data_IF_176533896052
#
_entry.id   IF_176533896052
#
_cell.length_a   1.000
_cell.length_b   1.000
_cell.length_c   1.000
_cell.angle_alpha   90.00
_cell.angle_beta   90.00
_cell.angle_gamma   90.00
#
_symmetry.space_group_name_H-M   'P 1'
#
loop_
_entity.id
_entity.type
_entity.pdbx_description
1 polymer ?
#
# COMPACT_ATOMS: atom_id res chain seq x y z
N UNK A 1 6.23 48.11 3.63
CA UNK A 1 7.18 47.91 4.32
C UNK A 1 6.32 48.36 5.28
N UNK A 2 7.20 48.16 6.64
CA UNK A 2 7.28 48.65 7.76
C UNK A 2 8.06 49.51 8.63
N UNK A 3 7.96 50.45 9.25
CA UNK A 3 9.31 51.03 9.86
C UNK A 3 8.95 50.75 11.58
N UNK A 4 10.00 50.83 12.15
CA UNK A 4 10.27 51.15 13.64
C UNK A 4 10.21 52.83 13.75
N UNK A 5 9.49 53.02 15.11
CA UNK A 5 9.75 54.42 15.13
C UNK A 5 10.91 55.44 14.78
N UNK A 6 12.49 54.56 14.99
CA UNK A 6 13.63 55.72 14.40
C UNK A 6 13.53 55.83 13.15
N UNK A 7 12.73 55.20 12.52
CA UNK A 7 12.70 55.42 11.44
C UNK A 7 13.36 54.40 10.00
N UNK A 8 14.01 52.67 10.88
CA UNK A 8 14.86 52.07 10.44
C UNK A 8 13.48 51.08 9.59
N UNK A 9 13.82 50.28 8.82
CA UNK A 9 12.87 49.03 8.20
C UNK A 9 12.93 47.93 9.38
N UNK A 10 11.32 47.70 9.62
CA UNK A 10 10.87 46.96 10.35
C UNK A 10 11.05 45.50 9.60
N UNK A 11 10.24 45.66 8.53
CA UNK A 11 10.05 44.36 7.55
C UNK A 11 9.43 44.85 6.41
N UNK A 12 9.68 44.22 5.99
CA UNK A 12 9.18 44.47 3.64
C UNK A 12 8.70 43.19 3.83
N UNK A 13 7.85 43.21 2.20
CA UNK A 13 7.41 41.83 2.24
C UNK A 13 7.31 42.47 0.30
N UNK A 14 7.84 41.49 -0.85
CA UNK A 14 7.56 41.20 -2.25
C UNK A 14 6.48 40.45 -2.19
N UNK A 15 5.85 40.43 -3.37
CA UNK A 15 4.87 39.11 -3.60
C UNK A 15 5.37 38.82 -5.30
N UNK A 16 5.31 37.81 -4.96
CA UNK A 16 6.33 36.81 -6.61
C UNK A 16 4.56 36.07 -7.14
N UNK A 17 4.50 35.50 -8.27
CA UNK A 17 3.68 35.07 -8.75
C UNK A 17 4.79 33.34 -9.25
N UNK A 18 4.19 32.22 -8.82
CA UNK A 18 4.70 31.57 -9.94
C UNK A 18 4.08 30.93 -10.81
N UNK A 19 4.65 30.41 -11.87
CA UNK A 19 4.22 29.75 -13.05
C UNK A 19 2.87 29.36 -12.88
N UNK A 20 1.90 28.69 -14.10
CA UNK A 20 0.44 28.13 -13.27
C UNK A 20 1.28 26.08 -13.51
N UNK A 21 0.90 26.43 -11.81
CA UNK A 21 1.13 25.04 -11.55
C UNK A 21 0.51 24.00 -11.78
N UNK A 22 0.04 22.83 -12.39
CA UNK A 22 -0.63 21.92 -12.43
C UNK A 22 -0.79 20.31 -12.73
N UNK A 23 0.76 19.76 -12.20
CA UNK A 23 1.45 18.53 -11.32
C UNK A 23 2.02 18.53 -10.00
N UNK A 24 2.07 17.47 -8.92
CA UNK A 24 3.06 16.99 -8.16
C UNK A 24 4.25 17.95 -8.48
N UNK A 25 4.77 17.42 -9.65
CA UNK A 25 6.44 17.73 -9.53
C UNK A 25 6.47 19.42 -9.68
N UNK A 26 5.54 20.37 -10.25
CA UNK A 26 5.14 21.79 -10.31
C UNK A 26 5.44 22.06 -8.50
N UNK A 27 4.72 22.03 -7.93
CA UNK A 27 4.34 22.09 -6.47
C UNK A 27 6.17 22.19 -5.52
N UNK A 28 6.30 20.67 -6.39
CA UNK A 28 7.67 20.43 -5.27
C UNK A 28 8.72 21.57 -6.11
N UNK A 29 8.81 22.02 -6.84
CA UNK A 29 9.86 22.74 -7.49
C UNK A 29 9.80 24.09 -7.32
N UNK A 30 8.31 24.20 -6.93
CA UNK A 30 7.90 25.64 -6.62
C UNK A 30 8.46 26.20 -5.62
N UNK A 31 8.05 25.07 -4.84
CA UNK A 31 8.21 25.36 -3.49
C UNK A 31 9.93 25.92 -2.93
N UNK A 32 10.63 24.15 -3.32
CA UNK A 32 11.83 24.09 -2.82
C UNK A 32 13.08 25.57 -4.18
N UNK A 33 12.04 25.48 -5.04
CA UNK A 33 13.08 26.93 -5.73
C UNK A 33 12.64 28.40 -4.82
N UNK A 34 11.67 28.58 -4.01
CA UNK A 34 11.20 29.57 -3.55
C UNK A 34 12.07 29.63 -2.14
N UNK A 35 12.67 28.70 -1.93
CA UNK A 35 13.26 28.17 -0.86
C UNK A 35 15.14 28.52 -1.05
N UNK A 36 15.35 27.58 -1.76
CA UNK A 36 16.30 28.10 -2.80
C UNK A 36 17.11 29.34 -2.74
N UNK A 37 15.96 29.79 -3.78
CA UNK A 37 16.41 31.54 -3.96
C UNK A 37 16.59 32.34 -3.14
N UNK A 38 15.87 32.33 -1.37
CA UNK A 38 15.49 33.38 -0.28
C UNK A 38 16.86 32.55 -0.21
N UNK A 39 17.04 31.13 0.49
CA UNK A 39 18.16 31.38 1.19
C UNK A 39 19.40 31.72 0.17
N UNK A 40 19.73 31.44 -0.70
CA UNK A 40 20.98 32.56 -1.89
C UNK A 40 20.99 34.09 -1.40
N UNK A 41 19.59 34.63 -1.36
CA UNK A 41 19.65 36.04 -0.68
C UNK A 41 20.04 36.31 0.64
N UNK A 42 19.59 35.46 1.31
CA UNK A 42 19.56 35.96 2.78
C UNK A 42 21.18 35.50 3.10
N UNK A 43 21.82 34.50 2.47
CA UNK A 43 23.18 34.53 2.68
C UNK A 43 24.18 35.79 2.63
N UNK A 44 23.99 36.39 1.33
CA UNK A 44 24.59 37.71 1.14
C UNK A 44 24.31 38.64 1.89
N UNK A 45 22.71 38.84 2.39
CA UNK A 45 22.11 39.82 3.56
C UNK A 45 22.73 39.53 4.72
N UNK A 46 22.69 38.31 5.28
CA UNK A 46 23.64 37.58 6.65
C UNK A 46 24.52 38.59 6.75
N UNK A 47 25.67 38.10 6.20
CA UNK A 47 27.05 38.61 6.17
C UNK A 47 27.08 40.43 6.45
N UNK A 48 26.16 40.67 6.09
CA UNK A 48 26.21 42.77 6.06
C UNK A 48 24.91 42.92 6.70
N UNK A 49 23.68 42.33 7.60
CA UNK A 49 22.94 42.42 8.48
C UNK A 49 23.01 41.03 9.40
N UNK A 50 23.26 40.98 10.53
CA UNK A 50 23.31 39.39 11.18
C UNK A 50 22.10 39.05 11.91
N UNK A 51 21.18 40.07 12.18
CA UNK A 51 20.18 40.06 12.83
C UNK A 51 18.75 40.05 12.14
N UNK A 52 19.07 39.64 10.41
CA UNK A 52 18.00 40.39 9.28
C UNK A 52 17.73 38.55 9.13
N UNK A 53 16.27 38.51 8.96
CA UNK A 53 15.75 37.14 8.59
C UNK A 53 15.03 37.07 7.41
N UNK A 54 15.35 36.23 6.41
CA UNK A 54 14.31 36.23 4.94
C UNK A 54 13.47 34.82 5.00
N UNK A 55 12.40 34.79 4.50
CA UNK A 55 11.67 33.58 3.96
C UNK A 55 10.52 33.65 3.19
N UNK A 56 10.43 32.50 2.49
CA UNK A 56 9.14 32.49 1.62
C UNK A 56 8.29 31.98 2.06
N UNK A 57 6.99 32.89 1.83
CA UNK A 57 5.78 32.93 2.44
C UNK A 57 4.47 32.44 1.81
N UNK A 58 3.90 31.28 1.47
CA UNK A 58 2.64 30.70 1.04
C UNK A 58 1.80 29.84 1.72
N UNK A 59 0.42 30.82 1.51
CA UNK A 59 -0.56 29.28 2.58
C UNK A 59 -0.61 28.31 1.80
N UNK A 60 -0.07 27.94 0.92
CA UNK A 60 -0.07 27.18 -0.20
C UNK A 60 1.15 26.05 0.36
N UNK A 61 2.01 26.23 0.47
CA UNK A 61 3.76 26.01 0.64
C UNK A 61 3.35 24.75 1.53
N UNK A 62 2.27 24.73 2.72
CA UNK A 62 1.75 23.71 3.67
C UNK A 62 1.12 22.59 3.13
N UNK A 63 0.40 23.11 1.43
CA UNK A 63 -0.11 21.49 0.72
C UNK A 63 1.40 21.11 0.08
N UNK A 64 1.60 21.98 -0.36
CA UNK A 64 3.29 21.31 -1.32
C UNK A 64 4.25 20.90 -0.45
N UNK A 65 4.47 20.94 0.49
CA UNK A 65 5.48 19.97 1.61
C UNK A 65 4.85 18.41 1.43
N UNK A 66 3.43 18.55 1.29
CA UNK A 66 2.74 17.06 1.71
C UNK A 66 3.09 16.34 0.44
N UNK A 67 3.48 16.96 -0.80
CA UNK A 67 3.59 15.90 -2.14
C UNK A 67 6.05 15.57 -2.30
N UNK A 68 6.38 16.76 -1.35
CA UNK A 68 7.83 15.98 -0.93
C UNK A 68 7.97 14.91 -0.39
N UNK A 69 7.12 14.82 1.06
CA UNK A 69 7.77 13.40 1.60
C UNK A 69 6.37 12.42 1.24
N UNK A 70 5.18 12.57 0.17
CA UNK A 70 4.49 11.58 0.45
C UNK A 70 4.90 9.98 0.13
N UNK A 71 5.77 10.17 -0.88
CA UNK A 71 6.33 8.93 -1.00
C UNK A 71 6.70 8.33 -0.20
N UNK A 72 7.90 8.63 0.81
CA UNK A 72 8.36 8.36 1.55
C UNK A 72 7.63 7.64 2.98
N UNK A 73 6.63 8.84 3.27
CA UNK A 73 5.82 8.16 3.99
C UNK A 73 4.51 6.91 3.43
N UNK A 74 4.41 6.75 2.07
CA UNK A 74 3.73 5.78 1.47
C UNK A 74 4.49 4.38 2.29
N UNK A 75 5.76 4.42 1.83
CA UNK A 75 6.47 3.26 1.48
C UNK A 75 6.59 2.98 2.98
N UNK A 76 7.01 3.52 4.11
CA UNK A 76 7.04 3.44 4.95
C UNK A 76 5.66 3.08 6.26
N UNK A 77 4.79 3.66 5.84
CA UNK A 77 3.30 3.27 6.57
C UNK A 77 2.60 1.85 5.75
N UNK A 78 3.67 1.50 4.13
CA UNK A 78 2.77 -0.12 4.15
C UNK A 78 4.25 -0.87 4.53
N UNK A 79 5.19 -0.70 4.59
CA UNK A 79 5.77 -1.24 5.52
C UNK A 79 5.42 -1.97 7.07
N UNK A 80 5.29 -0.99 7.38
CA UNK A 80 4.46 -1.07 9.01
C UNK A 80 3.34 -1.68 9.16
N UNK A 81 2.28 -0.92 7.86
CA UNK A 81 0.95 -2.05 7.65
C UNK A 81 1.56 -3.74 7.46
N UNK A 82 2.56 -4.04 6.36
CA UNK A 82 2.47 -5.80 5.98
C UNK A 82 3.50 -6.12 7.59
N UNK A 83 3.71 -5.84 8.46
CA UNK A 83 4.44 -5.70 9.56
C UNK A 83 3.52 -6.42 10.52
N UNK A 84 2.62 -5.68 10.81
CA UNK A 84 1.48 -5.67 11.32
C UNK A 84 0.37 -6.53 11.47
N UNK A 85 0.18 -7.03 9.89
CA UNK A 85 -0.35 -7.83 9.22
C UNK A 85 0.63 -9.09 9.63
N UNK A 86 1.60 -9.31 9.25
CA UNK A 86 2.45 -10.35 9.10
C UNK A 86 2.32 -10.82 11.45
N UNK A 87 2.61 -9.96 12.04
CA UNK A 87 2.44 -10.32 13.69
C UNK A 87 1.37 -10.69 13.78
N UNK A 88 0.44 -10.11 13.32
CA UNK A 88 -1.21 -10.64 13.47
C UNK A 88 -1.73 -11.74 13.32
N UNK A 89 -1.20 -12.49 12.20
CA UNK A 89 -1.60 -13.64 11.25
C UNK A 89 -0.22 -14.56 12.25
N UNK A 90 0.50 -14.31 12.46
CA UNK A 90 1.66 -15.22 13.66
C UNK A 90 1.20 -15.82 14.71
N UNK A 91 0.55 -14.75 15.60
CA UNK A 91 -0.01 -15.15 16.74
C UNK A 91 -1.85 -15.52 16.34
N UNK A 92 -1.81 -16.18 15.63
CA UNK A 92 -3.31 -16.59 15.57
C UNK A 92 -2.73 -18.07 14.14
N UNK A 93 -1.58 -18.22 13.66
CA UNK A 93 -1.41 -19.43 12.61
C UNK A 93 0.23 -19.61 12.49
N UNK A 94 0.77 -20.71 11.99
CA UNK A 94 1.98 -21.08 12.02
C UNK A 94 2.88 -20.25 10.79
N UNK A 95 4.17 -19.60 11.41
CA UNK A 95 4.85 -18.15 11.23
C UNK A 95 5.25 -18.72 9.19
N UNK A 96 5.32 -20.41 8.90
CA UNK A 96 5.45 -20.76 7.84
C UNK A 96 4.01 -20.02 6.29
N UNK A 97 3.03 -20.30 7.15
CA UNK A 97 1.37 -19.45 6.74
C UNK A 97 1.29 -18.25 6.76
N UNK A 98 2.07 -17.36 7.88
CA UNK A 98 2.18 -16.30 8.17
C UNK A 98 2.66 -15.30 6.82
N UNK A 99 3.76 -16.16 6.70
CA UNK A 99 4.72 -16.03 5.82
C UNK A 99 3.84 -15.69 4.40
N UNK A 100 3.27 -16.51 4.00
CA UNK A 100 2.45 -17.08 2.37
C UNK A 100 1.30 -16.05 2.52
N UNK A 101 0.60 -15.45 3.32
CA UNK A 101 -0.41 -14.85 3.69
C UNK A 101 0.53 -13.33 3.15
N UNK A 102 1.14 -13.07 3.97
CA UNK A 102 1.69 -11.79 3.94
C UNK A 102 2.41 -11.57 2.53
N UNK A 103 3.20 -12.67 1.94
CA UNK A 103 3.81 -12.40 0.83
C UNK A 103 2.60 -12.46 -0.76
N UNK A 104 1.38 -13.44 -0.52
CA UNK A 104 0.60 -12.91 -0.98
C UNK A 104 -0.30 -11.79 -0.96
N UNK A 105 -0.55 -11.14 0.28
CA UNK A 105 -0.89 -9.38 0.15
C UNK A 105 -0.05 -8.58 -0.34
N UNK A 106 1.23 -8.98 -0.20
CA UNK A 106 2.37 -7.62 -0.74
C UNK A 106 2.10 -7.80 -2.39
N UNK A 107 2.00 -9.14 -2.86
CA UNK A 107 1.80 -9.65 -4.35
C UNK A 107 0.31 -8.76 -4.83
N UNK A 108 -0.54 -8.92 -4.16
CA UNK A 108 -1.75 -8.41 -4.04
C UNK A 108 -1.63 -6.54 -4.33
N UNK A 109 -0.58 -6.10 -3.36
CA UNK A 109 -0.61 -4.60 -3.58
C UNK A 109 0.05 -4.01 -4.34
N UNK A 110 1.40 -4.48 -4.88
CA UNK A 110 1.91 -4.29 -6.27
C UNK A 110 1.02 -5.00 -7.27
N UNK A 111 0.41 -5.50 -7.44
CA UNK A 111 -0.56 -5.59 -8.74
C UNK A 111 -1.78 -4.42 -8.59
N UNK A 112 -2.04 -3.68 -7.32
CA UNK A 112 -2.83 -2.80 -7.61
C UNK A 112 -2.12 -1.72 -8.25
N UNK A 113 -0.96 -0.72 -7.68
CA UNK A 113 -0.07 0.04 -8.13
C UNK A 113 -0.16 -0.07 -9.41
N UNK A 114 0.43 -1.79 -10.11
CA UNK A 114 0.03 -1.68 -11.53
C UNK A 114 -0.58 -1.34 -12.60
N UNK A 115 -2.43 -1.54 -11.81
CA UNK A 115 -3.40 -1.37 -12.37
C UNK A 115 -3.76 -0.06 -12.28
N UNK A 116 -3.52 0.34 -11.05
CA UNK A 116 -3.63 1.91 -11.09
C UNK A 116 -2.64 2.39 -12.12
N UNK A 117 -1.46 2.31 -12.59
CA UNK A 117 -0.56 2.46 -13.47
C UNK A 117 -1.50 2.78 -14.99
N UNK A 118 -1.84 1.15 -15.28
CA UNK A 118 -2.38 0.89 -16.49
C UNK A 118 -4.08 2.01 -16.62
N UNK A 119 -4.38 2.35 -16.02
CA UNK A 119 -5.92 3.34 -15.54
C UNK A 119 -5.24 4.30 -16.02
N UNK A 120 -4.18 4.82 -15.56
CA UNK A 120 -4.05 6.62 -15.93
C UNK A 120 -3.28 5.96 -17.40
N UNK A 121 -3.01 4.93 -17.56
CA UNK A 121 -2.12 5.10 -19.62
C UNK A 121 -3.16 5.07 -20.20
N UNK A 122 -4.04 4.17 -20.07
CA UNK A 122 -6.03 4.00 -20.72
C UNK A 122 -6.56 5.73 -20.64
N UNK A 123 -6.82 6.16 -19.50
CA UNK A 123 -7.80 7.31 -19.09
C UNK A 123 -6.54 8.83 -19.29
N UNK A 124 -5.17 8.51 -19.39
CA UNK A 124 -4.46 9.95 -19.69
C UNK A 124 -5.15 11.12 -20.42
N UNK A 125 -5.57 10.56 -21.82
CA UNK A 125 -6.02 11.92 -22.96
C UNK A 125 -7.29 12.63 -22.32
N UNK A 126 -8.01 11.57 -20.91
CA UNK A 126 -9.46 12.55 -20.76
C UNK A 126 -8.83 13.36 -19.32
N UNK A 127 -7.69 13.41 -19.00
CA UNK A 127 -7.37 13.99 -17.99
C UNK A 127 -7.75 13.74 -16.91
N UNK A 128 -8.10 12.34 -16.40
CA UNK A 128 -8.57 11.93 -15.07
C UNK A 128 -7.02 10.93 -14.79
N UNK A 129 -6.17 11.31 -14.56
CA UNK A 129 -4.69 10.66 -13.38
C UNK A 129 -4.95 10.61 -12.19
N UNK A 130 -4.32 9.33 -11.69
CA UNK A 130 -4.39 9.22 -10.10
C UNK A 130 -3.45 9.71 -9.95
N UNK A 131 -3.07 10.54 -9.24
CA UNK A 131 -1.73 11.32 -8.55
C UNK A 131 -1.41 10.16 -7.57
N UNK A 132 -0.02 10.44 -7.11
CA UNK A 132 0.19 9.77 -5.39
C UNK A 132 0.02 10.89 -4.40
N UNK A 133 -0.82 10.89 -3.85
CA UNK A 133 -1.48 11.81 -2.76
C UNK A 133 -1.83 11.13 -1.47
N UNK A 134 -2.41 11.91 -0.46
CA UNK A 134 -2.74 11.50 0.63
C UNK A 134 -3.81 10.74 0.70
N UNK A 135 -4.90 10.65 -0.42
CA UNK A 135 -5.98 9.82 -0.53
C UNK A 135 -5.59 8.68 -1.49
N UNK A 136 -4.78 8.61 -2.34
CA UNK A 136 -4.29 7.23 -2.38
C UNK A 136 -3.25 6.44 -2.00
N UNK A 137 -2.48 7.45 -0.82
CA UNK A 137 -1.71 6.41 0.09
C UNK A 137 -2.52 5.93 0.94
N UNK A 138 -3.22 6.27 1.54
CA UNK A 138 -4.49 5.90 2.48
C UNK A 138 -5.31 4.63 1.54
N UNK A 139 -5.80 4.51 0.37
CA UNK A 139 -6.36 3.75 -0.12
C UNK A 139 -5.36 2.17 -0.44
N UNK A 140 -4.41 3.08 -0.81
CA UNK A 140 -2.94 1.85 -1.04
C UNK A 140 -2.84 0.86 0.18
N UNK A 141 -2.66 1.47 1.95
CA UNK A 141 -3.02 1.22 3.34
C UNK A 141 -3.89 0.18 3.10
N UNK A 142 -5.33 0.89 2.76
CA UNK A 142 -6.66 -0.03 2.96
C UNK A 142 -6.58 -0.88 2.35
N UNK A 143 -5.43 -1.38 1.13
CA UNK A 143 -5.42 -2.71 0.11
C UNK A 143 -5.03 -3.83 1.17
N UNK A 144 -4.39 -3.53 1.95
CA UNK A 144 -3.03 -4.31 2.63
C UNK A 144 -4.47 -5.08 3.86
N UNK A 145 -4.97 -4.25 3.74
CA UNK A 145 -5.97 -4.85 5.10
C UNK A 145 -7.00 -5.69 4.67
N UNK A 146 -7.67 -5.08 3.57
CA UNK A 146 -8.97 -6.30 2.68
C UNK A 146 -8.26 -7.18 1.71
N UNK A 147 -6.85 -7.09 1.39
CA UNK A 147 -6.22 -8.28 0.80
C UNK A 147 -6.29 -9.24 1.79
N UNK A 148 -5.90 -9.41 2.95
CA UNK A 148 -5.68 -9.89 3.88
C UNK A 148 -7.27 -10.67 4.06
N UNK A 149 -7.85 -10.13 4.39
CA UNK A 149 -9.46 -10.33 4.70
C UNK A 149 -10.26 -11.97 3.61
N UNK A 150 -9.54 -11.55 1.92
CA UNK A 150 -9.46 -12.25 0.93
C UNK A 150 -8.84 -13.61 0.78
N UNK A 151 -7.06 -13.24 1.50
CA UNK A 151 -6.42 -14.46 1.90
C UNK A 151 -6.47 -15.24 3.60
N UNK A 152 -6.96 -14.79 4.05
CA UNK A 152 -6.62 -15.50 5.64
C UNK A 152 -7.74 -16.71 5.80
N UNK A 153 -8.69 -16.45 5.17
CA UNK A 153 -10.16 -17.15 5.77
C UNK A 153 -9.47 -18.61 4.78
N UNK A 154 -8.31 -18.56 3.32
CA UNK A 154 -8.37 -19.57 2.38
C UNK A 154 -7.45 -20.47 3.13
N UNK A 155 -6.32 -19.54 3.60
CA UNK A 155 -4.88 -19.94 4.29
C UNK A 155 -5.25 -20.99 5.62
N UNK A 156 -6.30 -20.66 6.29
CA UNK A 156 -6.59 -21.08 7.38
C UNK A 156 -7.42 -22.28 7.27
N UNK A 157 -8.67 -22.12 6.09
CA UNK A 157 -9.11 -23.07 6.44
C UNK A 157 -7.82 -24.76 5.34
N UNK A 158 -7.15 -23.75 4.34
CA UNK A 158 -6.56 -24.99 4.03
C UNK A 158 -5.37 -25.62 5.28
N UNK A 159 -4.88 -25.21 6.09
CA UNK A 159 -4.19 -25.13 6.91
C UNK A 159 -4.67 -26.40 7.94
N UNK A 160 -6.13 -26.57 8.23
CA UNK A 160 -6.77 -27.01 8.92
C UNK A 160 -7.27 -29.00 8.64
N UNK A 161 -7.25 -28.65 7.01
CA UNK A 161 -7.35 -29.65 5.74
C UNK A 161 -6.70 -30.94 5.90
N UNK A 162 -6.76 -32.14 5.85
CA UNK A 162 -6.14 -33.45 5.59
C UNK A 162 -5.90 -34.18 4.97
N UNK A 163 -4.37 -34.72 4.37
CA UNK A 163 -5.13 -35.66 2.99
C UNK A 163 -3.86 -35.06 1.48
N UNK A 164 -4.09 -35.66 0.77
CA UNK A 164 -3.20 -35.24 -0.65
C UNK A 164 -3.29 -33.76 -0.73
N UNK A 165 -2.13 -32.95 -1.28
CA UNK A 165 -2.40 -31.38 -1.57
C UNK A 165 -3.95 -31.27 -2.21
N UNK A 166 -3.85 -32.11 -3.69
CA UNK A 166 -4.93 -31.65 -4.32
C UNK A 166 -6.51 -31.73 -3.55
N UNK A 167 -6.78 -32.65 -2.56
CA UNK A 167 -7.75 -32.99 -1.93
C UNK A 167 -8.13 -31.81 -0.76
N UNK A 168 -6.75 -31.28 -0.59
CA UNK A 168 -6.90 -30.18 0.90
C UNK A 168 -7.61 -28.97 -0.23
N UNK A 169 -6.49 -29.11 -1.61
CA UNK A 169 -7.32 -27.23 -2.12
C UNK A 169 -8.57 -27.67 -2.95
N UNK A 170 -8.60 -29.06 -2.94
CA UNK A 170 -10.50 -28.89 -3.03
C UNK A 170 -11.54 -28.60 -2.22
N UNK A 171 -11.25 -29.17 -1.25
CA UNK A 171 -12.14 -29.56 0.34
C UNK A 171 -12.17 -27.43 0.69
N UNK A 172 -11.08 -27.11 1.09
CA UNK A 172 -10.96 -25.64 1.13
C UNK A 172 -11.63 -24.54 0.38
N UNK A 173 -11.38 -24.96 -1.02
CA UNK A 173 -12.13 -24.12 -1.96
C UNK A 173 -13.69 -24.46 -2.44
N UNK A 174 -14.27 -25.66 -1.85
CA UNK A 174 -15.24 -25.84 -1.95
C UNK A 174 -16.00 -25.30 -0.51
N UNK A 175 -15.31 -25.49 0.89
CA UNK A 175 -15.77 -24.87 2.04
C UNK A 175 -15.92 -23.30 1.98
N UNK A 176 -14.51 -22.91 1.69
CA UNK A 176 -14.62 -21.60 1.50
C UNK A 176 -14.64 -20.58 0.47
N UNK A 177 -14.70 -21.37 -0.62
CA UNK A 177 -14.14 -20.56 -1.84
C UNK A 177 -15.86 -19.84 -2.34
N UNK A 178 -16.93 -20.04 -2.11
CA UNK A 178 -18.28 -19.11 -2.16
C UNK A 178 -18.51 -18.19 -1.17
N UNK A 179 -17.88 -18.75 -0.04
CA UNK A 179 -18.27 -17.43 1.18
C UNK A 179 -17.20 -16.61 0.59
N UNK A 180 -15.78 -16.60 0.56
CA UNK A 180 -14.79 -15.42 0.53
C UNK A 180 -15.48 -14.72 -0.93
N UNK A 181 -15.48 -15.69 -1.99
CA UNK A 181 -16.71 -14.75 -3.26
C UNK A 181 -17.72 -14.00 -2.86
N UNK A 182 -18.66 -14.62 -2.73
CA UNK A 182 -20.01 -14.21 -2.40
C UNK A 182 -20.23 -13.27 -1.37
N UNK A 183 -19.84 -13.21 -0.05
CA UNK A 183 -19.68 -13.15 1.24
C UNK A 183 -19.04 -11.67 1.18
N UNK A 184 -17.44 -12.07 1.06
CA UNK A 184 -16.41 -10.80 0.65
C UNK A 184 -16.89 -10.29 -0.59
N UNK A 185 -16.36 -10.90 -1.71
CA UNK A 185 -15.80 -10.16 -3.21
C UNK A 185 -17.72 -9.63 -3.07
N UNK A 186 -18.54 -9.96 -2.99
CA UNK A 186 -19.52 -9.58 -4.27
C UNK A 186 -20.46 -8.43 -3.39
N UNK A 187 -19.96 -8.51 -2.37
CA UNK A 187 -20.82 -7.37 -0.90
C UNK A 187 -19.79 -6.29 -1.05
N UNK A 188 -18.52 -6.21 -1.10
CA UNK A 188 -17.71 -5.41 -1.34
C UNK A 188 -17.81 -4.65 -2.72
N UNK A 189 -17.88 -5.51 -3.76
CA UNK A 189 -18.09 -4.76 -5.63
C UNK A 189 -19.39 -4.30 -5.96
N UNK A 190 -20.67 -4.43 -4.93
CA UNK A 190 -22.20 -3.43 -4.82
C UNK A 190 -21.30 -2.64 -4.41
N UNK A 191 -20.87 -2.31 -3.03
CA UNK A 191 -20.38 -0.78 -2.16
C UNK A 191 -19.69 -0.42 -3.05
N UNK A 192 -18.90 -1.06 -3.66
CA UNK A 192 -17.69 -0.01 -4.59
C UNK A 192 -18.41 0.27 -5.50
N UNK A 193 -19.50 -0.31 -6.98
CA UNK A 193 -20.17 0.30 -7.60
C UNK A 193 -20.58 2.07 -7.09
N UNK A 194 -21.44 1.53 -6.39
CA UNK A 194 -21.91 2.83 -5.66
C UNK A 194 -21.31 3.98 -5.82
N UNK A 195 -19.68 4.24 -5.80
CA UNK A 195 -18.95 5.10 -5.54
C UNK A 195 -18.95 5.77 -7.30
N UNK A 196 -19.11 4.56 -8.34
CA UNK A 196 -19.20 5.14 -9.73
C UNK A 196 -20.20 6.35 -9.92
N UNK A 197 -21.30 6.41 -9.10
CA UNK A 197 -22.81 7.11 -9.12
C UNK A 197 -22.54 8.78 -8.82
N UNK A 198 -21.26 8.41 -7.56
CA UNK A 198 -21.24 9.68 -7.23
C UNK A 198 -20.85 10.92 -7.54
N UNK A 199 -21.76 12.11 -7.45
CA UNK A 199 -21.50 13.41 -7.83
C UNK A 199 -19.88 14.07 -8.22
N UNK A 200 -19.22 13.75 -6.47
CA UNK A 200 -17.42 14.42 -6.51
C UNK A 200 -16.76 13.45 -7.81
N UNK A 201 -15.92 14.33 -8.39
CA UNK A 201 -14.96 13.69 -9.47
C UNK A 201 -13.96 12.78 -8.28
N UNK A 202 -13.53 13.39 -6.63
CA UNK A 202 -12.95 12.09 -6.14
C UNK A 202 -13.55 11.22 -5.54
N UNK A 203 -14.84 11.16 -5.38
CA UNK A 203 -14.81 9.96 -4.74
C UNK A 203 -15.02 9.04 -6.62
N UNK A 204 -15.20 9.44 -7.66
CA UNK A 204 -15.16 8.49 -9.03
C UNK A 204 -13.52 8.37 -9.31
N UNK A 205 -12.84 8.99 -9.15
CA UNK A 205 -11.55 8.64 -9.29
C UNK A 205 -10.46 7.62 -8.58
N UNK A 206 -10.89 8.57 -7.22
CA UNK A 206 -9.94 7.62 -6.08
C UNK A 206 -10.47 6.88 -5.47
N UNK A 207 -11.34 6.58 -5.04
CA UNK A 207 -12.25 5.66 -4.33
C UNK A 207 -12.77 4.67 -5.39
N UNK A 208 -14.01 4.85 -5.69
CA UNK A 208 -14.11 4.03 -6.94
C UNK A 208 -13.51 2.86 -7.77
N UNK A 209 -12.06 3.61 -8.86
CA UNK A 209 -11.01 2.73 -9.33
C UNK A 209 -10.40 2.31 -8.31
N UNK A 210 -9.82 2.75 -7.38
CA UNK A 210 -8.63 1.77 -6.75
C UNK A 210 -9.56 0.97 -5.95
N UNK A 211 -11.18 1.31 -5.19
CA UNK A 211 -11.57 0.00 -4.56
C UNK A 211 -11.70 -1.15 -5.83
N UNK A 212 -12.14 -0.58 -6.64
CA UNK A 212 -12.37 -1.66 -7.79
C UNK A 212 -11.76 -3.08 -7.94
N UNK A 213 -9.81 -2.10 -8.46
CA UNK A 213 -9.05 -2.76 -8.33
C UNK A 213 -8.83 -3.63 -7.08
N UNK A 214 -8.50 -3.42 -5.95
CA UNK A 214 -8.35 -3.78 -4.61
C UNK A 214 -9.70 -5.14 -4.89
N UNK A 215 -10.78 -4.70 -4.53
CA UNK A 215 -11.89 -5.99 -5.04
C UNK A 215 -11.94 -6.90 -5.63
N UNK A 216 -11.30 -6.52 -7.27
CA UNK A 216 -10.87 -7.96 -8.19
C UNK A 216 -9.68 -8.31 -7.58
N UNK A 217 -8.40 -7.92 -7.29
CA UNK A 217 -7.27 -8.42 -7.22
C UNK A 217 -7.43 -9.17 -5.89
N UNK A 218 -8.24 -8.59 -4.95
CA UNK A 218 -8.28 -9.39 -3.65
C UNK A 218 -8.81 -10.30 -4.19
N UNK A 219 -10.47 -10.58 -4.97
CA UNK A 219 -10.95 -12.15 -5.08
C UNK A 219 -9.99 -12.45 -5.92
N UNK A 220 -9.29 -12.39 -7.02
CA UNK A 220 -8.39 -13.15 -7.32
C UNK A 220 -7.05 -13.93 -7.03
N UNK A 221 -6.65 -13.08 -6.02
CA UNK A 221 -5.26 -13.15 -5.37
C UNK A 221 -5.49 -14.37 -4.10
N UNK A 222 -7.08 -14.23 -3.42
CA UNK A 222 -7.29 -14.76 -2.22
C UNK A 222 -8.17 -16.67 -3.30
N UNK A 223 -8.62 -16.01 -4.26
CA UNK A 223 -9.38 -17.53 -4.31
C UNK A 223 -7.98 -18.10 -5.62
N UNK A 224 -7.49 -17.54 -6.35
CA UNK A 224 -6.38 -18.24 -7.51
C UNK A 224 -5.04 -17.98 -7.00
N UNK A 225 -4.18 -16.84 -6.85
CA UNK A 225 -3.01 -16.80 -6.71
C UNK A 225 -2.42 -17.70 -5.35
N UNK A 226 -3.20 -17.37 -4.71
CA UNK A 226 -3.20 -18.21 -2.88
C UNK A 226 -3.10 -19.84 -2.56
N UNK A 227 -4.10 -20.23 -3.11
CA UNK A 227 -3.86 -21.55 -3.36
C UNK A 227 -3.07 -22.09 -4.40
N UNK A 228 -2.87 -21.47 -5.20
CA UNK A 228 -1.94 -22.04 -6.15
C UNK A 228 0.06 -22.01 -5.42
N UNK A 229 -0.07 -21.18 -4.81
CA UNK A 229 1.34 -21.12 -3.30
C UNK A 229 0.94 -22.07 -2.48
N UNK A 230 0.28 -22.55 -1.74
CA UNK A 230 0.06 -23.07 -0.80
C UNK A 230 -0.10 -24.62 -1.62
N UNK A 231 -0.68 -24.88 -2.76
CA UNK A 231 -0.45 -26.46 -3.63
C UNK A 231 1.11 -26.26 -3.83
N UNK A 232 1.95 -25.55 -3.99
CA UNK A 232 3.09 -25.70 -4.43
C UNK A 232 4.20 -25.76 -3.46
N UNK A 233 4.25 -24.80 -1.92
CA UNK A 233 4.67 -24.58 -0.59
C UNK A 233 4.35 -25.76 0.27
N UNK A 234 3.27 -26.64 0.33
CA UNK A 234 3.13 -27.40 1.26
C UNK A 234 3.26 -28.92 0.88
N UNK A 235 4.19 -29.61 2.04
CA UNK A 235 3.44 -30.77 1.70
C UNK A 235 2.61 -31.73 1.65
N UNK A 236 2.80 -32.72 1.16
CA UNK A 236 1.53 -33.77 1.41
C UNK A 236 1.49 -34.48 3.12
N UNK A 237 0.45 -34.28 3.58
CA UNK A 237 0.35 -34.49 5.20
C UNK A 237 0.68 -36.05 5.00
N UNK A 238 0.28 -36.48 3.80
CA UNK A 238 0.83 -38.17 4.05
C UNK A 238 2.02 -38.44 3.63
N UNK A 239 2.81 -37.48 3.04
CA UNK A 239 4.36 -37.39 2.65
C UNK A 239 4.74 -37.31 4.01
N UNK A 240 4.60 -36.44 4.82
CA UNK A 240 4.99 -36.11 6.04
C UNK A 240 4.76 -37.57 7.12
N UNK A 241 3.98 -38.03 6.87
CA UNK A 241 3.94 -39.65 7.76
C UNK A 241 4.77 -40.63 7.64
N UNK A 242 4.72 -40.52 6.54
CA UNK A 242 6.20 -41.42 5.48
C UNK A 242 7.41 -41.26 5.54
N UNK A 243 8.08 -39.76 5.78
CA UNK A 243 9.00 -39.11 6.13
C UNK A 243 8.91 -39.20 7.39
N UNK A 244 8.60 -38.98 8.39
CA UNK A 244 8.29 -39.34 9.85
C UNK A 244 8.87 -41.35 10.53
N UNK A 245 7.92 -41.72 9.44
CA UNK A 245 8.10 -43.11 9.54
C UNK A 245 9.62 -44.06 9.28
N UNK A 246 9.86 -43.29 8.31
CA UNK A 246 11.42 -44.03 7.99
C UNK A 246 12.34 -43.05 8.07
N UNK A 247 12.32 -42.52 8.79
CA UNK A 247 13.11 -41.63 9.74
C UNK A 247 13.29 -42.33 11.22
N UNK A 248 12.31 -43.04 11.74
CA UNK A 248 12.03 -43.27 12.73
C UNK A 248 12.48 -45.34 12.65
N UNK A 249 12.57 -45.45 11.68
CA UNK A 249 13.39 -46.94 11.24
C UNK A 249 14.70 -46.64 11.17
N UNK A 250 15.17 -45.46 10.33
CA UNK A 250 16.49 -45.22 10.32
C UNK A 250 16.96 -45.52 11.70
N UNK A 251 16.50 -44.41 13.02
CA UNK A 251 16.82 -43.87 14.28
C UNK A 251 17.09 -45.84 14.90
N UNK A 252 16.09 -46.95 14.62
CA UNK A 252 15.59 -47.90 15.21
C UNK A 252 16.75 -48.85 14.36
N UNK A 253 17.04 -48.74 13.26
CA UNK A 253 18.23 -49.20 12.11
C UNK A 253 19.87 -49.29 13.02
N UNK A 254 20.16 -47.59 13.06
CA UNK A 254 21.29 -47.26 13.84
C UNK A 254 21.26 -47.40 15.41
N UNK A 255 20.37 -47.44 16.12
CA UNK A 255 20.38 -48.28 17.79
C UNK A 255 20.60 -49.11 17.61
N UNK A 256 20.13 -50.94 16.79
CA UNK A 256 20.22 -51.87 16.89
C UNK A 256 21.78 -52.42 16.57
N UNK A 257 22.75 -51.43 16.45
CA UNK A 257 24.18 -52.10 15.84
C UNK A 257 25.27 -51.51 16.85
N UNK A 258 24.53 -50.98 17.87
CA UNK A 258 25.47 -51.03 19.41
C UNK A 258 25.97 -52.12 20.10
#
# INVERSE_FOLDING_TARGET
ISFNDDGTIKSSRLRFMHTPLRKSEDYIKAAESARQTITKITKNFTDNYPNSKAFPYSLFYIYYDQYTYIRSIAVENLLLALAVVFLAVVLIQNIKLAFMITLAVLITTFNLIGIVYLDNLLFKDHGFIIEINAISVVNLITCVGLAVEFTAHVAITYSKETGPRMKRLENTLRETGSSVFIGIGLTKFVGVVVLAFAKSTLFRLYYFRMYLGIVLMGVFHGLVLLPAILYWTTPSKNDAKLIDYERNEDDTETAGKF
#
